data_IF_417702038870
#
_entry.id   IF_417702038870
#
_cell.length_a   1.000
_cell.length_b   1.000
_cell.length_c   1.000
_cell.angle_alpha   90.00
_cell.angle_beta   90.00
_cell.angle_gamma   90.00
#
_symmetry.space_group_name_H-M   'P 1'
#
loop_
_entity.id
_entity.type
_entity.pdbx_description
1 polymer ?
#
# COMPACT_ATOMS: atom_id res chain seq x y z
N UNK A 1 4.37 -11.93 12.61
CA UNK A 1 4.88 -12.69 13.77
C UNK A 1 3.95 -13.91 14.04
N UNK A 2 4.20 -15.00 14.34
CA UNK A 2 3.42 -16.10 14.99
C UNK A 2 3.32 -16.69 16.36
N UNK A 3 2.55 -16.73 17.14
CA UNK A 3 2.83 -17.28 18.06
C UNK A 3 1.90 -18.69 18.14
N UNK A 4 2.88 -19.48 19.16
CA UNK A 4 2.92 -20.73 19.25
C UNK A 4 2.41 -21.20 20.28
N UNK A 5 1.16 -21.54 20.51
CA UNK A 5 0.06 -21.82 22.17
C UNK A 5 0.66 -22.98 22.46
N UNK A 6 0.30 -23.50 23.53
CA UNK A 6 0.00 -24.90 23.67
C UNK A 6 -1.32 -24.99 24.07
N UNK A 7 -1.98 -25.65 23.49
CA UNK A 7 -3.29 -25.84 23.43
C UNK A 7 -3.65 -27.79 23.93
N UNK A 8 -2.86 -28.31 24.37
CA UNK A 8 -2.87 -29.46 25.08
C UNK A 8 -3.67 -29.77 26.55
N UNK A 9 -3.68 -30.51 26.24
CA UNK A 9 -5.04 -30.92 28.14
C UNK A 9 -4.04 -30.36 29.18
N UNK A 10 -2.69 -31.25 28.99
CA UNK A 10 -1.69 -30.99 30.06
C UNK A 10 -0.25 -29.82 30.02
N UNK A 11 0.46 -29.79 30.27
CA UNK A 11 1.75 -29.27 30.45
C UNK A 11 2.61 -29.90 29.24
N UNK A 12 3.47 -28.94 28.50
CA UNK A 12 4.26 -29.63 27.79
C UNK A 12 5.79 -29.22 27.97
N UNK A 13 6.95 -29.86 27.47
CA UNK A 13 8.16 -29.37 28.24
C UNK A 13 9.46 -28.98 26.73
N UNK A 14 9.72 -27.89 26.64
CA UNK A 14 10.96 -27.16 25.33
C UNK A 14 11.75 -26.91 25.97
N UNK A 15 12.91 -26.92 25.74
CA UNK A 15 14.05 -26.81 26.08
C UNK A 15 14.25 -27.06 27.70
N UNK A 16 14.05 -28.18 28.11
CA UNK A 16 13.63 -27.84 29.80
C UNK A 16 12.87 -27.26 30.44
N UNK A 17 11.62 -26.37 29.85
CA UNK A 17 11.22 -25.44 30.01
C UNK A 17 9.83 -26.14 30.41
N UNK A 18 8.80 -25.73 31.21
CA UNK A 18 7.26 -26.58 31.64
C UNK A 18 6.74 -25.37 30.99
N UNK A 19 5.74 -25.49 29.95
CA UNK A 19 4.72 -24.75 29.52
C UNK A 19 3.36 -25.15 29.43
N UNK A 20 2.19 -24.47 30.44
CA UNK A 20 0.91 -24.97 31.25
C UNK A 20 0.08 -24.77 29.73
N UNK A 21 -1.23 -25.46 29.62
CA UNK A 21 -2.00 -25.20 28.94
C UNK A 21 -2.47 -23.58 28.64
N UNK A 22 -2.29 -23.16 27.65
CA UNK A 22 -2.18 -21.83 27.51
C UNK A 22 -1.43 -21.01 27.27
N UNK A 23 -0.03 -21.52 27.27
CA UNK A 23 0.73 -20.45 27.57
C UNK A 23 1.75 -20.69 26.27
N UNK A 24 1.96 -19.48 25.68
CA UNK A 24 3.17 -19.59 24.86
C UNK A 24 4.43 -20.26 24.93
N UNK A 25 4.59 -21.34 23.45
CA UNK A 25 5.39 -22.05 23.86
C UNK A 25 6.63 -21.17 22.80
N UNK A 26 6.88 -21.02 22.04
CA UNK A 26 7.36 -20.20 20.65
C UNK A 26 7.00 -19.29 20.11
N UNK A 27 7.70 -18.21 19.73
CA UNK A 27 7.42 -17.03 18.29
C UNK A 27 8.13 -17.41 17.95
N UNK A 28 7.96 -17.28 15.97
CA UNK A 28 8.21 -17.61 15.33
C UNK A 28 8.23 -16.08 14.40
N UNK A 29 8.99 -15.81 13.44
CA UNK A 29 8.97 -14.58 13.09
C UNK A 29 9.20 -15.26 10.87
N UNK A 30 8.65 -14.53 9.99
CA UNK A 30 8.62 -15.04 8.28
C UNK A 30 10.03 -14.21 8.18
N UNK A 31 10.79 -15.00 7.41
CA UNK A 31 11.75 -14.68 6.46
C UNK A 31 11.43 -13.62 5.37
N UNK A 32 12.42 -13.54 4.46
CA UNK A 32 12.43 -12.54 3.34
C UNK A 32 11.38 -13.04 2.09
N UNK A 33 11.17 -14.60 2.48
CA UNK A 33 10.38 -14.89 1.51
C UNK A 33 8.77 -15.12 2.18
N UNK A 34 8.28 -14.93 3.24
CA UNK A 34 7.22 -14.48 3.91
C UNK A 34 7.26 -15.87 4.54
N UNK A 35 8.26 -16.89 4.66
CA UNK A 35 8.14 -18.51 5.56
C UNK A 35 8.41 -18.26 6.36
N UNK A 36 7.82 -19.00 7.86
CA UNK A 36 8.61 -18.86 9.26
C UNK A 36 8.00 -20.39 9.15
N UNK A 37 9.29 -20.51 10.20
CA UNK A 37 9.44 -22.22 10.73
C UNK A 37 9.84 -22.56 12.02
N UNK A 38 9.28 -23.05 12.76
CA UNK A 38 10.09 -23.76 13.80
C UNK A 38 11.75 -24.23 13.38
N UNK A 39 13.07 -24.67 14.46
CA UNK A 39 13.81 -25.96 14.16
C UNK A 39 13.16 -26.79 14.50
N UNK A 40 13.98 -27.94 14.00
CA UNK A 40 14.20 -29.11 14.12
C UNK A 40 13.90 -29.99 15.56
N UNK A 41 12.45 -30.89 15.58
CA UNK A 41 12.31 -31.12 16.69
C UNK A 41 12.03 -29.93 18.06
N UNK A 42 11.67 -28.70 17.87
CA UNK A 42 11.09 -28.05 18.70
C UNK A 42 9.93 -27.84 19.70
N UNK A 43 8.73 -28.68 19.11
CA UNK A 43 7.32 -28.56 19.51
C UNK A 43 7.47 -30.35 20.35
N UNK A 44 7.39 -30.78 21.17
CA UNK A 44 7.07 -32.15 21.84
C UNK A 44 5.80 -32.76 21.39
N UNK A 45 4.90 -33.86 21.57
CA UNK A 45 4.15 -34.38 21.21
C UNK A 45 3.16 -33.95 21.83
N UNK A 46 2.07 -32.69 21.67
CA UNK A 46 0.67 -31.99 21.64
C UNK A 46 -0.41 -31.35 20.78
N UNK A 47 -0.86 -30.52 21.04
CA UNK A 47 -2.03 -29.81 20.67
C UNK A 47 -1.14 -28.26 20.42
N UNK A 48 -1.09 -27.61 19.47
CA UNK A 48 -0.62 -26.75 19.24
C UNK A 48 -1.83 -25.36 18.51
N UNK A 49 -1.82 -24.31 19.03
CA UNK A 49 -2.46 -23.09 18.27
C UNK A 49 -1.66 -22.14 17.61
N UNK A 50 -1.37 -22.03 15.98
CA UNK A 50 -0.40 -21.29 15.78
C UNK A 50 -1.11 -20.04 15.13
N UNK A 51 -1.34 -19.02 15.39
CA UNK A 51 -1.87 -17.84 15.73
C UNK A 51 -0.71 -16.15 14.99
N UNK A 52 -1.59 -15.50 14.19
CA UNK A 52 -0.47 -14.53 13.42
C UNK A 52 -0.44 -13.48 14.67
N UNK A 53 -0.19 -13.01 15.17
CA UNK A 53 0.19 -11.75 16.15
C UNK A 53 0.62 -10.72 16.11
N UNK A 54 1.52 -10.20 14.61
CA UNK A 54 1.69 -9.06 14.54
C UNK A 54 2.09 -9.03 12.94
N UNK A 55 1.34 -8.29 12.17
CA UNK A 55 1.32 -8.20 10.68
C UNK A 55 3.02 -7.44 10.50
N UNK A 56 3.45 -7.87 9.49
CA UNK A 56 4.44 -6.89 8.73
C UNK A 56 4.21 -5.58 8.43
N UNK A 57 5.40 -4.53 8.86
CA UNK A 57 4.99 -3.15 8.62
C UNK A 57 4.10 -2.78 7.59
N UNK A 58 3.57 -1.83 6.98
CA UNK A 58 3.06 -1.45 6.02
C UNK A 58 1.66 -2.55 5.96
N UNK A 59 1.49 -3.10 6.98
CA UNK A 59 0.28 -4.38 6.53
C UNK A 59 -0.61 -4.52 7.87
N UNK A 60 -2.34 -4.55 7.18
CA UNK A 60 -3.02 -4.83 9.00
C UNK A 60 -2.98 -6.34 9.04
N UNK A 61 -2.86 -6.46 10.56
CA UNK A 61 -3.61 -7.97 10.78
C UNK A 61 -4.78 -7.75 10.99
N UNK A 62 -5.28 -8.67 8.87
CA UNK A 62 -6.73 -9.26 9.28
C UNK A 62 -7.73 -8.04 9.30
N UNK A 63 -8.47 -7.40 8.28
CA UNK A 63 -9.13 -6.39 8.65
C UNK A 63 -10.72 -6.57 8.96
N UNK A 64 -10.71 -8.01 9.25
CA UNK A 64 -11.95 -8.67 9.71
C UNK A 64 -12.09 -9.45 11.15
N UNK A 65 -11.21 -8.57 12.13
CA UNK A 65 -10.79 -9.22 13.55
C UNK A 65 -10.38 -10.36 13.44
N UNK A 66 -9.99 -11.60 12.66
CA UNK A 66 -10.09 -12.66 13.07
C UNK A 66 -8.34 -13.17 12.23
N UNK A 67 -7.40 -13.31 13.33
CA UNK A 67 -6.11 -12.82 13.06
C UNK A 67 -6.18 -14.45 12.86
N UNK A 68 -5.26 -15.12 12.00
CA UNK A 68 -5.32 -16.38 11.34
C UNK A 68 -4.63 -17.14 12.21
N UNK A 69 -5.33 -18.12 12.25
CA UNK A 69 -5.25 -19.54 13.55
C UNK A 69 -5.60 -20.79 12.89
N UNK A 70 -4.29 -21.86 13.08
CA UNK A 70 -4.75 -22.89 13.17
C UNK A 70 -4.08 -24.01 13.93
N UNK A 71 -5.14 -25.02 13.93
CA UNK A 71 -4.48 -26.50 15.30
C UNK A 71 -3.90 -26.91 14.61
N UNK A 72 -2.84 -27.43 15.35
CA UNK A 72 -1.45 -28.24 14.58
C UNK A 72 -1.71 -29.36 15.87
N UNK A 73 -1.95 -30.73 15.71
CA UNK A 73 -1.85 -31.63 16.35
C UNK A 73 -0.57 -33.13 15.79
N UNK A 74 0.95 -32.60 17.20
CA UNK A 74 1.79 -33.58 16.48
C UNK A 74 1.66 -34.53 17.22
N UNK A 75 1.87 -35.86 16.54
CA UNK A 75 1.64 -37.00 16.64
C UNK A 75 3.01 -37.75 16.40
N UNK A 76 3.95 -37.53 15.72
CA UNK A 76 4.67 -38.11 15.43
C UNK A 76 5.83 -37.00 15.07
N UNK A 77 7.48 -37.67 15.02
CA UNK A 77 8.35 -36.96 14.17
C UNK A 77 8.20 -37.11 13.05
N UNK A 78 7.20 -35.43 12.39
CA UNK A 78 7.31 -35.23 10.85
C UNK A 78 6.98 -33.64 11.13
N UNK A 79 7.41 -33.17 9.52
CA UNK A 79 7.68 -31.73 9.41
C UNK A 79 5.80 -31.29 8.88
N UNK A 80 5.20 -30.55 9.87
CA UNK A 80 3.97 -29.78 9.68
C UNK A 80 3.47 -28.91 8.66
N UNK A 81 3.54 -29.33 7.64
CA UNK A 81 3.71 -28.11 6.70
C UNK A 81 2.02 -27.37 6.35
N UNK A 82 2.65 -26.12 7.20
CA UNK A 82 1.16 -25.21 7.02
C UNK A 82 1.01 -24.20 5.84
N UNK A 83 1.92 -24.65 5.23
CA UNK A 83 2.05 -23.39 3.98
C UNK A 83 1.69 -23.76 2.21
N UNK A 84 0.05 -24.74 2.42
CA UNK A 84 -0.39 -24.76 1.10
C UNK A 84 -1.05 -23.36 1.38
N UNK A 85 -1.91 -23.47 -0.02
CA UNK A 85 -2.59 -22.46 -0.54
C UNK A 85 -3.94 -22.41 0.82
N UNK A 86 -4.33 -23.24 1.06
CA UNK A 86 -5.61 -23.00 2.24
C UNK A 86 -4.95 -22.46 3.11
N UNK A 87 -3.78 -22.38 3.76
CA UNK A 87 -3.22 -22.05 5.22
C UNK A 87 -1.95 -20.76 4.51
N UNK A 88 -2.41 -20.23 3.41
CA UNK A 88 -1.62 -18.87 3.07
C UNK A 88 -2.54 -17.55 4.66
N UNK A 89 -1.30 -17.07 4.76
CA UNK A 89 -2.08 -15.71 5.78
C UNK A 89 -1.92 -14.38 4.56
N UNK A 90 -2.74 -13.97 4.68
CA UNK A 90 -3.39 -12.67 3.47
C UNK A 90 -3.44 -11.60 4.13
N UNK A 91 -2.24 -10.73 4.57
CA UNK A 91 -2.81 -9.38 4.98
C UNK A 91 -2.72 -8.29 4.41
N UNK A 92 -3.94 -7.35 5.14
CA UNK A 92 -4.31 -6.54 3.86
C UNK A 92 -3.10 -5.19 4.11
N UNK A 93 -2.66 -4.73 3.17
CA UNK A 93 -2.14 -3.45 3.32
C UNK A 93 -2.98 -2.37 3.54
N UNK A 94 -1.81 -1.55 4.14
CA UNK A 94 -2.26 -0.05 4.75
C UNK A 94 -2.67 0.95 3.33
N UNK A 95 -3.53 1.52 3.23
CA UNK A 95 -3.87 2.67 2.07
C UNK A 95 -4.26 3.93 2.90
N UNK A 96 -3.88 4.91 2.08
CA UNK A 96 -4.40 6.29 2.74
C UNK A 96 -4.35 7.01 0.64
N UNK A 97 -5.03 8.34 1.77
CA UNK A 97 -5.33 9.63 0.72
C UNK A 97 -4.43 10.75 0.82
N UNK A 98 -4.06 11.86 0.04
CA UNK A 98 -3.76 12.65 0.55
C UNK A 98 -4.42 14.06 -0.62
N UNK A 99 -4.33 14.85 0.18
CA UNK A 99 -4.90 16.50 -0.62
C UNK A 99 -3.95 17.39 -0.50
N UNK A 100 -4.58 18.54 -1.06
CA UNK A 100 -3.54 19.98 -1.14
C UNK A 100 -4.17 20.88 -1.96
N UNK A 101 -4.00 22.02 -2.13
CA UNK A 101 -4.60 23.36 -2.72
C UNK A 101 -3.21 23.78 -3.59
N UNK A 102 -3.43 23.80 -5.10
CA UNK A 102 -2.39 24.57 -5.88
C UNK A 102 -2.95 25.93 -5.90
N UNK A 103 -2.25 26.68 -5.68
CA UNK A 103 -2.14 28.37 -5.71
C UNK A 103 -0.62 29.03 -6.71
N UNK A 104 -0.95 29.91 -7.27
CA UNK A 104 -0.17 31.17 -7.68
C UNK A 104 0.99 31.55 -6.30
N UNK A 105 1.91 31.37 -6.37
CA UNK A 105 2.64 31.76 -4.83
C UNK A 105 2.80 33.39 -4.75
N UNK A 106 2.48 34.21 -6.13
CA UNK A 106 2.27 35.63 -5.86
C UNK A 106 1.08 35.90 -5.87
N UNK A 107 0.01 35.50 -6.49
CA UNK A 107 -1.33 36.22 -6.40
C UNK A 107 -1.92 35.41 -5.21
N UNK A 108 -2.10 34.13 -4.57
CA UNK A 108 -2.53 33.38 -3.96
C UNK A 108 -4.19 32.87 -4.68
N UNK A 109 -3.75 33.39 -5.87
CA UNK A 109 -5.38 32.99 -6.45
C UNK A 109 -5.13 31.28 -6.56
N UNK A 110 -6.08 30.28 -6.44
CA UNK A 110 -6.15 29.01 -6.71
C UNK A 110 -6.25 28.32 -8.57
N UNK A 111 -5.42 27.96 -8.75
CA UNK A 111 -4.94 27.19 -10.43
C UNK A 111 -5.41 25.59 -10.68
N UNK A 112 -6.49 25.86 -11.20
CA UNK A 112 -7.21 24.90 -12.20
C UNK A 112 -6.44 24.33 -13.38
N UNK A 113 -6.49 23.02 -13.50
CA UNK A 113 -6.21 22.46 -14.56
C UNK A 113 -4.87 22.46 -14.76
N UNK A 114 -3.82 21.81 -13.19
CA UNK A 114 -2.32 22.18 -12.71
C UNK A 114 -2.26 20.16 -13.02
N UNK A 115 -1.67 19.15 -13.69
CA UNK A 115 -1.21 17.73 -13.84
C UNK A 115 0.10 17.67 -12.77
N UNK A 116 -0.20 16.68 -11.65
CA UNK A 116 1.05 16.47 -10.71
C UNK A 116 0.90 14.69 -11.00
N UNK A 117 2.63 14.32 -11.25
CA UNK A 117 2.65 12.98 -11.25
C UNK A 117 3.26 12.81 -9.87
N UNK A 118 2.24 11.50 -9.16
CA UNK A 118 2.41 11.04 -8.67
C UNK A 118 2.93 9.77 -8.62
N UNK A 119 4.32 9.56 -8.31
CA UNK A 119 5.11 8.09 -8.19
C UNK A 119 5.60 7.89 -6.83
N UNK A 120 5.54 6.23 -6.80
CA UNK A 120 5.72 5.64 -5.52
C UNK A 120 7.33 5.21 -5.60
N UNK A 121 7.80 5.32 -4.68
CA UNK A 121 9.38 5.11 -4.24
C UNK A 121 10.07 3.74 -4.54
N UNK A 122 9.02 2.67 -4.23
CA UNK A 122 8.97 1.49 -4.12
C UNK A 122 8.97 0.50 -5.65
N UNK A 123 8.17 0.91 -5.80
CA UNK A 123 7.25 0.12 -6.84
C UNK A 123 7.78 0.90 -8.63
N UNK A 124 8.00 2.39 -8.41
CA UNK A 124 8.21 2.94 -9.40
C UNK A 124 6.63 3.28 -10.32
N UNK A 125 5.97 2.95 -9.81
CA UNK A 125 4.52 3.12 -10.38
C UNK A 125 4.27 4.86 -10.32
N UNK A 126 3.48 5.04 -11.62
CA UNK A 126 3.02 6.70 -11.19
C UNK A 126 1.55 6.72 -11.95
N UNK A 127 1.01 7.36 -11.69
CA UNK A 127 -0.12 8.42 -11.87
C UNK A 127 -0.28 9.83 -11.37
N UNK A 128 -0.71 10.30 -12.85
CA UNK A 128 -1.31 11.78 -13.06
C UNK A 128 -2.97 12.06 -12.68
N UNK A 129 -2.40 13.16 -11.54
CA UNK A 129 -3.75 13.77 -11.06
C UNK A 129 -3.69 15.34 -11.54
N UNK A 130 -4.87 15.93 -11.17
CA UNK A 130 -5.26 16.99 -12.28
C UNK A 130 -5.93 17.93 -11.02
N UNK A 131 -5.60 19.38 -11.01
CA UNK A 131 -6.12 20.19 -9.95
C UNK A 131 -7.52 20.49 -10.66
N UNK A 132 -8.78 20.37 -9.65
CA UNK A 132 -10.26 20.71 -10.24
C UNK A 132 -9.97 22.30 -10.47
N UNK A 133 -11.28 23.35 -10.64
CA UNK A 133 -11.88 24.43 -10.92
C UNK A 133 -11.29 24.82 -9.58
N UNK A 134 -11.19 24.58 -8.42
CA UNK A 134 -10.99 25.51 -7.14
C UNK A 134 -9.52 25.32 -6.94
N UNK A 135 -8.70 24.85 -8.10
CA UNK A 135 -7.02 24.21 -7.38
C UNK A 135 -6.92 23.47 -6.53
N UNK A 136 -8.43 22.52 -6.12
CA UNK A 136 -8.51 21.53 -5.34
C UNK A 136 -7.64 19.88 -6.04
N UNK A 137 -6.53 19.48 -5.00
CA UNK A 137 -6.18 17.92 -5.49
C UNK A 137 -6.69 16.95 -4.86
N UNK A 138 -7.42 16.04 -4.87
CA UNK A 138 -7.43 15.04 -3.89
C UNK A 138 -7.35 13.75 -4.33
N UNK A 139 -6.86 12.46 -3.92
CA UNK A 139 -6.68 11.33 -4.52
C UNK A 139 -7.89 10.17 -3.61
N UNK A 140 -8.67 11.00 -2.75
CA UNK A 140 -9.63 9.98 -2.26
C UNK A 140 -10.72 10.18 -2.60
N UNK A 141 -11.43 8.40 -2.89
CA UNK A 141 -12.96 8.04 -3.32
C UNK A 141 -14.06 8.88 -3.49
N UNK A 142 -14.09 10.22 -2.15
CA UNK A 142 -15.38 10.85 -1.96
C UNK A 142 -14.76 12.17 -2.83
N UNK A 143 -13.99 12.45 -3.73
CA UNK A 143 -13.64 13.35 -4.66
C UNK A 143 -13.56 12.71 -6.51
N UNK A 144 -13.17 11.30 -6.54
CA UNK A 144 -13.34 11.13 -7.32
C UNK A 144 -13.27 9.61 -7.54
N UNK A 145 -14.30 8.53 -7.85
CA UNK A 145 -14.37 7.03 -7.29
C UNK A 145 -12.67 6.57 -8.23
N UNK A 146 -12.42 5.62 -7.63
CA UNK A 146 -11.02 4.93 -8.37
C UNK A 146 -10.74 3.97 -8.63
N UNK A 147 -10.05 4.19 -10.11
CA UNK A 147 -10.29 3.67 -11.76
C UNK A 147 -8.71 3.17 -11.80
N UNK A 148 -8.66 1.90 -12.35
CA UNK A 148 -7.54 1.34 -13.21
C UNK A 148 -7.27 2.36 -14.13
N UNK A 149 -8.22 2.76 -14.89
CA UNK A 149 -8.58 3.91 -16.07
C UNK A 149 -7.81 5.18 -15.15
N UNK A 150 -6.48 5.34 -15.08
CA UNK A 150 -6.04 6.99 -14.44
C UNK A 150 -6.89 7.82 -14.93
N UNK A 151 -7.09 9.15 -14.84
CA UNK A 151 -7.59 9.90 -15.41
C UNK A 151 -6.49 9.77 -16.91
N UNK A 152 -7.64 10.23 -18.00
CA UNK A 152 -6.64 10.27 -19.25
C UNK A 152 -5.35 10.88 -19.17
N UNK A 153 -4.52 11.46 -18.77
CA UNK A 153 -3.18 11.75 -18.50
C UNK A 153 -2.28 10.89 -18.04
N UNK A 154 -2.80 9.30 -17.26
CA UNK A 154 -2.06 8.13 -17.26
C UNK A 154 -1.73 7.82 -18.13
N UNK A 155 -2.84 8.13 -19.35
CA UNK A 155 -2.47 7.73 -20.97
C UNK A 155 -2.00 8.60 -21.83
N UNK A 156 -1.42 9.57 -21.22
CA UNK A 156 -0.14 10.71 -21.97
C UNK A 156 0.99 9.69 -21.78
N UNK A 157 1.10 9.42 -23.15
CA UNK A 157 2.04 8.24 -23.17
C UNK A 157 3.22 9.52 -22.78
N UNK A 158 4.22 8.49 -21.99
CA UNK A 158 5.71 9.14 -21.62
C UNK A 158 6.01 9.93 -22.49
N UNK A 159 5.70 10.25 -23.73
CA UNK A 159 5.82 11.32 -25.07
C UNK A 159 4.80 12.16 -24.87
N UNK A 160 3.96 12.31 -24.09
CA UNK A 160 3.30 13.81 -23.99
C UNK A 160 3.39 14.41 -22.43
N UNK A 161 3.82 13.63 -21.82
CA UNK A 161 4.27 14.15 -20.07
C UNK A 161 5.95 14.43 -20.52
N UNK A 162 6.23 15.73 -20.38
CA UNK A 162 7.55 16.32 -20.70
C UNK A 162 7.99 17.14 -21.96
N UNK A 163 9.06 17.20 -22.67
CA UNK A 163 9.19 18.40 -23.51
C UNK A 163 9.07 17.23 -24.80
N UNK A 164 8.03 17.67 -25.66
CA UNK A 164 7.58 16.79 -26.92
C UNK A 164 8.69 17.62 -27.78
N UNK A 165 10.07 16.67 -27.98
CA UNK A 165 10.97 17.00 -28.77
C UNK A 165 10.65 17.21 -30.75
N UNK A 166 9.53 17.26 -30.77
CA UNK A 166 8.85 17.83 -32.57
C UNK A 166 7.37 18.74 -32.37
N UNK A 167 7.39 19.09 -31.33
CA UNK A 167 5.95 20.35 -31.56
C UNK A 167 6.92 21.10 -31.96
N UNK A 168 6.42 22.39 -33.04
CA UNK A 168 7.04 23.26 -33.21
C UNK A 168 7.05 24.56 -32.20
N UNK A 169 6.28 24.26 -31.12
CA UNK A 169 6.35 24.91 -30.00
C UNK A 169 7.45 24.77 -28.75
N UNK A 170 7.98 23.76 -29.09
CA UNK A 170 9.35 23.45 -28.16
C UNK A 170 9.08 23.90 -26.53
N UNK A 171 7.81 24.00 -25.96
CA UNK A 171 7.54 25.06 -24.73
C UNK A 171 7.46 23.36 -23.97
N UNK A 172 7.65 22.28 -23.85
CA UNK A 172 7.30 21.36 -22.81
C UNK A 172 5.63 21.09 -22.23
N UNK A 173 4.96 22.15 -22.98
CA UNK A 173 3.44 22.65 -21.59
C UNK A 173 2.56 21.41 -22.53
N UNK A 174 1.58 20.70 -21.74
CA UNK A 174 0.84 19.98 -21.59
C UNK A 174 -0.41 20.86 -21.80
N UNK A 175 -1.34 20.50 -22.74
CA UNK A 175 -2.49 20.79 -23.04
C UNK A 175 -3.50 19.73 -21.71
N UNK A 176 -3.79 20.40 -20.83
CA UNK A 176 -4.61 19.31 -19.72
C UNK A 176 -6.17 19.58 -20.14
N UNK A 177 -6.85 18.37 -20.48
CA UNK A 177 -8.54 18.75 -20.48
C UNK A 177 -9.03 19.04 -19.14
N UNK A 178 -10.37 19.52 -19.03
CA UNK A 178 -10.60 19.40 -18.01
C UNK A 178 -11.45 18.03 -17.67
N UNK A 179 -12.32 17.28 -18.92
CA UNK A 179 -12.71 16.27 -18.49
C UNK A 179 -11.70 14.95 -18.06
N UNK A 180 -10.29 15.29 -18.14
CA UNK A 180 -9.35 14.55 -18.23
C UNK A 180 -9.68 14.27 -15.94
N UNK A 181 -9.91 14.39 -15.40
CA UNK A 181 -10.12 14.26 -13.79
C UNK A 181 -10.68 12.94 -13.66
N UNK A 182 -10.06 12.05 -13.67
CA UNK A 182 -10.69 10.93 -12.66
C UNK A 182 -10.18 10.76 -11.40
N UNK A 183 -10.23 9.77 -10.40
CA UNK A 183 -9.66 9.02 -9.30
C UNK A 183 -8.65 8.10 -9.89
N UNK A 184 -7.45 7.96 -9.06
CA UNK A 184 -6.82 7.03 -9.44
C UNK A 184 -6.58 5.91 -8.54
N UNK A 185 -5.83 4.55 -8.58
CA UNK A 185 -5.34 3.41 -7.77
C UNK A 185 -4.24 2.84 -8.25
N UNK A 186 -3.14 3.13 -7.17
CA UNK A 186 -2.00 2.53 -7.39
C UNK A 186 -2.14 0.92 -6.76
N UNK A 187 -2.01 -0.28 -7.58
CA UNK A 187 -1.62 -1.42 -7.02
C UNK A 187 -0.87 -1.82 -6.14
N UNK A 188 0.17 -0.88 -5.88
CA UNK A 188 1.22 -0.88 -4.72
C UNK A 188 2.30 -2.18 -5.44
N UNK A 189 2.16 -3.06 -6.47
CA UNK A 189 3.36 -4.47 -6.60
C UNK A 189 3.08 -4.24 -7.90
N UNK A 190 4.42 -5.15 -8.33
CA UNK A 190 5.26 -4.52 -10.09
C UNK A 190 4.84 -5.79 -10.60
N UNK A 191 4.19 -7.03 -9.98
CA UNK A 191 3.98 -8.55 -10.38
C UNK A 191 2.21 -8.80 -10.84
N UNK A 192 1.06 -7.73 -10.10
CA UNK A 192 -0.02 -8.03 -10.33
C UNK A 192 -0.76 -6.50 -10.48
N UNK A 193 -1.50 -6.41 -10.94
CA UNK A 193 -2.82 -5.16 -10.96
C UNK A 193 -3.83 -5.59 -9.67
N UNK A 194 -4.21 -5.00 -8.60
CA UNK A 194 -5.11 -4.66 -7.82
C UNK A 194 -6.43 -4.14 -8.25
N UNK A 195 -7.83 -4.50 -7.79
CA UNK A 195 -9.08 -3.87 -7.76
C UNK A 195 -8.91 -2.62 -6.96
N UNK A 196 -9.24 -1.75 -8.09
CA UNK A 196 -9.92 -0.74 -7.11
C UNK A 196 -10.60 -0.95 -6.28
N UNK A 197 -10.87 -0.03 -4.67
CA UNK A 197 -11.86 -0.28 -3.60
C UNK A 197 -12.48 1.20 -3.19
N UNK A 198 -13.00 1.72 -3.27
CA UNK A 198 -13.47 3.08 -2.25
C UNK A 198 -13.33 3.23 -1.25
N UNK A 199 -13.76 1.83 -0.52
CA UNK A 199 -13.64 1.73 0.84
C UNK A 199 -12.34 1.94 1.59
N UNK A 200 -11.05 2.11 0.49
CA UNK A 200 -9.83 2.07 0.87
C UNK A 200 -9.60 3.42 0.23
N UNK A 201 -7.83 3.27 0.48
CA UNK A 201 -7.45 4.75 0.22
C UNK A 201 -6.79 4.45 -1.57
N UNK A 202 -6.45 5.65 -1.57
CA UNK A 202 -5.89 5.00 -3.33
C UNK A 202 -4.51 4.74 -3.49
N UNK A 203 -3.64 5.15 -2.51
CA UNK A 203 -2.10 4.89 -2.25
C UNK A 203 -1.94 4.01 -1.36
N UNK A 204 -1.31 2.61 -1.28
CA UNK A 204 -0.49 1.63 -0.59
C UNK A 204 0.04 2.49 0.34
N UNK A 205 0.86 1.48 1.63
CA UNK A 205 1.86 2.26 2.63
C UNK A 205 3.60 1.98 1.76
N UNK A 206 3.81 3.34 1.31
CA UNK A 206 4.84 3.67 0.70
C UNK A 206 5.38 5.06 1.25
N UNK A 207 6.70 5.81 0.63
CA UNK A 207 6.75 7.17 0.11
C UNK A 207 6.55 7.45 -1.19
N UNK A 208 6.11 8.48 -1.55
CA UNK A 208 5.48 8.94 -3.01
C UNK A 208 6.47 10.42 -2.86
N UNK A 209 6.94 10.49 -4.46
CA UNK A 209 7.42 11.76 -4.93
C UNK A 209 5.82 12.55 -5.51
N UNK A 210 5.53 13.62 -5.48
CA UNK A 210 4.32 14.12 -6.27
C UNK A 210 5.44 15.52 -6.61
N UNK A 211 4.88 15.60 -8.17
CA UNK A 211 5.77 16.45 -9.41
C UNK A 211 5.06 17.07 -10.02
N UNK A 212 4.80 18.43 -10.22
CA UNK A 212 4.07 19.26 -10.96
C UNK A 212 4.80 19.51 -12.37
N UNK A 213 3.81 19.08 -13.14
CA UNK A 213 4.10 18.88 -14.98
C UNK A 213 3.59 20.44 -15.11
N UNK A 214 4.56 20.80 -16.39
CA UNK A 214 5.01 22.32 -17.05
C UNK A 214 3.23 22.09 -17.88
N UNK A 215 2.49 23.11 -17.39
CA UNK A 215 1.06 22.76 -18.27
C UNK A 215 0.87 24.76 -18.17
N UNK A 216 0.02 25.10 -19.40
CA UNK A 216 -0.65 26.62 -19.29
C UNK A 216 -0.89 27.12 -18.21
N UNK A 217 -1.65 26.40 -16.97
CA UNK A 217 -1.74 27.09 -16.12
C UNK A 217 -1.16 27.65 -15.15
N UNK A 218 0.18 26.58 -15.59
CA UNK A 218 1.43 27.00 -14.75
C UNK A 218 2.52 27.35 -14.77
N UNK A 219 2.55 28.23 -16.55
CA UNK A 219 3.44 28.48 -17.27
C UNK A 219 4.03 30.13 -16.46
N UNK A 220 5.47 30.02 -17.06
CA UNK A 220 6.37 30.87 -16.30
C UNK A 220 6.14 31.27 -14.64
N UNK A 221 6.03 29.76 -14.25
CA UNK A 221 5.90 30.22 -12.50
C UNK A 221 7.05 28.53 -12.29
N UNK A 222 7.14 28.54 -10.95
CA UNK A 222 8.28 28.24 -10.43
C UNK A 222 7.28 26.68 -10.65
N UNK A 223 7.56 25.67 -10.98
CA UNK A 223 7.11 24.11 -10.65
C UNK A 223 7.41 23.77 -9.06
N UNK A 224 6.51 23.16 -8.09
CA UNK A 224 6.57 21.93 -7.17
C UNK A 224 7.11 20.62 -7.25
N UNK A 225 7.65 20.13 -6.40
CA UNK A 225 8.47 18.62 -5.86
C UNK A 225 8.25 18.66 -4.48
N UNK A 226 7.63 17.69 -3.70
CA UNK A 226 7.28 17.74 -2.76
C UNK A 226 7.56 15.52 -2.46
N UNK A 227 7.86 15.20 -1.34
CA UNK A 227 7.32 13.73 -1.06
C UNK A 227 6.20 13.77 0.21
N UNK A 228 5.07 12.46 -0.16
CA UNK A 228 4.16 12.23 1.15
C UNK A 228 4.47 10.64 1.58
N UNK A 229 4.03 10.53 2.52
CA UNK A 229 4.42 9.02 3.11
C UNK A 229 3.20 8.43 3.44
N UNK A 230 2.60 7.65 3.44
CA UNK A 230 1.30 7.12 3.62
C UNK A 230 1.88 5.71 4.74
N UNK A 231 1.92 6.17 6.12
CA UNK A 231 1.73 5.38 6.57
C UNK A 231 1.15 4.59 7.87
N UNK A 232 -0.24 5.00 7.49
CA UNK A 232 -1.27 4.59 8.64
C UNK A 232 -1.88 4.09 7.60
N UNK A 233 -3.25 3.18 7.86
CA UNK A 233 -4.37 2.73 7.27
C UNK A 233 -5.26 3.62 7.29
N UNK A 234 -6.37 4.20 6.28
CA UNK A 234 -7.57 4.90 5.89
C UNK A 234 -7.31 6.74 6.54
N UNK A 235 -5.69 6.93 6.17
CA UNK A 235 -5.10 8.48 6.64
C UNK A 235 -5.78 9.14 5.35
N UNK A 236 -6.24 10.81 5.57
CA UNK A 236 -6.72 11.40 4.77
C UNK A 236 -4.88 12.88 4.98
N UNK A 237 -3.74 12.80 3.91
CA UNK A 237 -3.03 13.75 4.45
C UNK A 237 -3.67 14.93 3.79
N UNK A 238 -4.04 16.21 4.88
CA UNK A 238 -4.34 17.06 3.84
C UNK A 238 -2.75 18.48 4.27
N UNK A 239 -2.55 18.67 2.88
CA UNK A 239 -1.38 19.63 3.14
C UNK A 239 -0.77 20.95 2.82
#
# INVERSE_FOLDING_TARGET
VFSIVNDSAASVVVDGIEFLPGSVVAAIETDENGCARTTENALPFGTYIVTETKAPDGYLLDANSRSWSKTVQIREEAVYDLTSTANSVDDQVKRGDFSFSKVDGRTMERLADVPFLITSKTTGESHVVVSDENGMVDTSANWNPHTHETNANDRIADTEIGPKADSSDNTGIVDVKPDSRTGIWFSGRTDITTEPDDSLGALPYDTYVVEEIPCKANADKALVSFTITVSRDKTNLDL
#
